data_IF_743309812936
#
_entry.id   IF_743309812936
#
_cell.length_a   1.000
_cell.length_b   1.000
_cell.length_c   1.000
_cell.angle_alpha   90.00
_cell.angle_beta   90.00
_cell.angle_gamma   90.00
#
_symmetry.space_group_name_H-M   'P 1'
#
loop_
_entity.id
_entity.type
_entity.pdbx_description
1 polymer ?
#
# COMPACT_ATOMS: atom_id res chain seq x y z
N UNK A 1 -16.45 -12.50 -2.65
CA UNK A 1 -15.43 -12.54 -3.37
C UNK A 1 -14.70 -13.57 -2.55
N UNK A 2 -15.16 -13.32 -1.32
CA UNK A 2 -13.98 -14.58 -0.30
C UNK A 2 -13.81 -16.18 -0.69
N UNK A 3 -14.57 -16.55 -1.53
CA UNK A 3 -14.44 -17.99 -2.60
C UNK A 3 -13.09 -17.75 -3.93
N UNK A 4 -13.06 -16.53 -4.05
CA UNK A 4 -12.03 -16.64 -5.03
C UNK A 4 -10.48 -16.73 -4.51
N UNK A 5 -10.53 -16.24 -3.07
CA UNK A 5 -9.28 -16.46 -2.39
C UNK A 5 -9.08 -18.14 -1.86
N UNK A 6 -10.14 -18.27 -0.89
CA UNK A 6 -9.89 -19.41 -0.23
C UNK A 6 -10.26 -20.71 -1.42
N UNK A 7 -10.84 -20.58 -2.98
CA UNK A 7 -10.55 -21.35 -3.79
C UNK A 7 -10.17 -21.34 -4.90
N UNK A 8 -10.72 -20.16 -5.63
CA UNK A 8 -10.38 -20.48 -7.20
C UNK A 8 -8.61 -20.04 -7.31
N UNK A 9 -7.83 -19.18 -6.46
CA UNK A 9 -6.49 -18.94 -6.07
C UNK A 9 -5.98 -20.54 -5.95
N UNK A 10 -6.07 -20.82 -4.87
CA UNK A 10 -5.71 -22.59 -4.66
C UNK A 10 -5.68 -23.37 -5.34
N UNK A 11 -6.96 -23.23 -6.30
CA UNK A 11 -7.13 -24.01 -7.48
C UNK A 11 -6.41 -24.22 -8.38
N UNK A 12 -5.93 -22.40 -8.63
CA UNK A 12 -4.61 -22.27 -10.07
C UNK A 12 -3.29 -22.41 -9.51
N UNK A 13 -3.15 -22.16 -8.08
CA UNK A 13 -1.82 -22.84 -7.86
C UNK A 13 -1.49 -24.26 -7.68
N UNK A 14 -2.52 -24.74 -7.18
CA UNK A 14 -2.78 -26.72 -7.16
C UNK A 14 -2.80 -26.91 -8.47
N UNK A 15 -2.84 -26.14 -9.27
CA UNK A 15 -2.93 -26.23 -11.07
C UNK A 15 -1.31 -26.25 -11.82
N UNK A 16 -1.14 -24.57 -11.32
CA UNK A 16 0.58 -24.80 -12.19
C UNK A 16 1.89 -25.29 -11.10
N UNK A 17 1.50 -26.12 -10.15
CA UNK A 17 2.30 -26.91 -8.78
C UNK A 17 1.84 -28.57 -9.26
N UNK A 18 1.36 -28.70 -10.41
CA UNK A 18 0.98 -30.21 -10.86
C UNK A 18 -0.02 -30.83 -9.72
N UNK A 19 -0.69 -30.28 -8.63
CA UNK A 19 -1.01 -31.17 -7.57
C UNK A 19 -2.53 -31.08 -7.35
N UNK A 20 -3.01 -30.25 -8.59
CA UNK A 20 -4.54 -30.13 -8.74
C UNK A 20 -5.37 -31.77 -9.13
N UNK A 21 -5.52 -32.37 -8.14
CA UNK A 21 -6.59 -33.42 -8.02
C UNK A 21 -5.86 -34.81 -9.09
N UNK A 22 -4.61 -35.10 -9.33
CA UNK A 22 -3.94 -35.75 -9.87
C UNK A 22 -4.27 -35.17 -11.65
N UNK A 23 -4.96 -34.49 -11.54
CA UNK A 23 -4.59 -33.70 -13.04
C UNK A 23 -2.89 -33.95 -13.96
N UNK A 24 -3.16 -34.13 -14.59
CA UNK A 24 -1.42 -33.77 -15.66
C UNK A 24 -1.56 -32.50 -16.23
N UNK A 25 -1.02 -31.78 -16.92
CA UNK A 25 -1.27 -30.79 -17.86
C UNK A 25 -2.21 -30.75 -19.18
N UNK A 26 -1.96 -31.91 -19.65
CA UNK A 26 -2.64 -32.55 -20.45
C UNK A 26 -1.95 -31.71 -22.11
N UNK A 27 -2.16 -31.30 -22.93
CA UNK A 27 -2.03 -30.77 -24.35
C UNK A 27 -1.33 -29.63 -23.87
N UNK A 28 -1.44 -28.84 -22.53
CA UNK A 28 -1.04 -27.29 -22.23
C UNK A 28 0.31 -28.05 -21.41
N UNK A 29 1.07 -26.56 -20.83
CA UNK A 29 2.43 -26.63 -19.91
C UNK A 29 2.48 -25.53 -19.43
N UNK A 30 1.44 -25.26 -18.28
CA UNK A 30 1.28 -24.31 -17.25
C UNK A 30 1.69 -24.64 -15.92
N UNK A 31 2.27 -26.12 -16.06
CA UNK A 31 3.28 -26.35 -14.66
C UNK A 31 4.89 -25.90 -14.40
N UNK A 32 4.81 -24.87 -13.06
CA UNK A 32 5.86 -24.43 -13.04
C UNK A 32 7.08 -25.10 -12.55
N UNK A 33 8.53 -25.38 -13.16
CA UNK A 33 9.48 -25.95 -12.36
C UNK A 33 9.28 -26.06 -11.10
N UNK A 34 9.84 -27.23 -9.93
CA UNK A 34 9.35 -27.13 -9.09
C UNK A 34 10.88 -25.94 -8.39
N UNK A 35 12.35 -25.90 -8.63
CA UNK A 35 12.80 -24.83 -8.27
C UNK A 35 12.51 -23.52 -8.63
N UNK A 36 11.58 -23.44 -9.67
CA UNK A 36 10.94 -21.80 -10.00
C UNK A 36 9.95 -21.64 -9.06
N UNK A 37 9.14 -22.90 -8.36
CA UNK A 37 7.95 -22.60 -7.72
C UNK A 37 8.78 -22.52 -5.91
N UNK A 38 10.07 -22.65 -5.29
CA UNK A 38 10.43 -22.89 -4.25
C UNK A 38 11.38 -21.46 -4.53
N UNK A 39 11.72 -20.79 -5.83
CA UNK A 39 12.06 -19.61 -5.41
C UNK A 39 11.30 -18.40 -5.72
N UNK A 40 9.26 -18.66 -6.29
CA UNK A 40 8.40 -17.55 -5.90
C UNK A 40 8.25 -17.51 -4.32
N UNK A 41 8.31 -18.79 -3.63
CA UNK A 41 8.13 -18.60 -2.15
C UNK A 41 8.99 -18.27 -1.25
N UNK A 42 10.21 -18.24 -1.68
CA UNK A 42 11.32 -17.48 -0.87
C UNK A 42 11.32 -15.46 -1.37
N UNK A 43 11.30 -15.80 -2.80
CA UNK A 43 11.22 -13.94 -3.01
C UNK A 43 9.63 -13.63 -2.27
N UNK A 44 8.85 -14.53 -2.42
CA UNK A 44 7.23 -13.70 -1.21
C UNK A 44 7.32 -13.73 0.68
N UNK A 45 8.45 -14.80 1.03
CA UNK A 45 8.08 -14.65 2.06
C UNK A 45 9.42 -13.58 2.43
N UNK A 46 10.42 -13.44 1.88
CA UNK A 46 11.21 -12.06 1.46
C UNK A 46 10.83 -10.71 1.46
N UNK A 47 9.57 -10.56 0.84
CA UNK A 47 8.77 -9.52 0.41
C UNK A 47 8.26 -8.94 2.13
N UNK A 48 7.96 -9.77 2.85
CA UNK A 48 7.81 -9.81 4.03
C UNK A 48 8.62 -8.90 5.21
N UNK A 49 9.51 -8.25 4.79
CA UNK A 49 10.81 -7.22 5.21
C UNK A 49 10.65 -5.82 4.57
N UNK A 50 9.94 -5.88 3.65
CA UNK A 50 10.07 -4.47 2.18
C UNK A 50 8.66 -4.41 2.29
N UNK A 51 7.82 -4.93 2.66
CA UNK A 51 6.04 -4.57 2.53
C UNK A 51 5.68 -4.45 4.25
N UNK A 52 5.87 -2.08 4.23
CA UNK A 52 4.83 -2.05 5.76
C UNK A 52 3.69 -2.89 6.02
N UNK A 53 3.52 -3.21 7.77
CA UNK A 53 2.69 -3.69 8.53
C UNK A 53 1.10 -3.22 7.87
N UNK A 54 1.22 -1.95 7.66
CA UNK A 54 0.21 -1.39 7.29
C UNK A 54 -0.45 -2.17 6.09
N UNK A 55 0.19 -2.79 5.10
CA UNK A 55 -0.86 -3.54 4.00
C UNK A 55 -0.65 -4.86 4.80
N UNK A 56 -0.93 -5.52 6.45
CA UNK A 56 -1.10 -6.71 7.13
C UNK A 56 -0.12 -7.35 7.21
N UNK A 57 -0.33 -8.29 7.42
CA UNK A 57 0.47 -9.44 8.39
C UNK A 57 1.75 -9.77 7.41
N UNK A 58 2.58 -10.49 7.52
CA UNK A 58 3.82 -10.47 6.56
C UNK A 58 3.27 -11.91 5.63
N UNK A 59 3.58 -11.90 3.88
CA UNK A 59 3.26 -12.72 3.34
C UNK A 59 3.87 -14.20 3.81
N UNK A 60 3.83 -15.16 3.95
CA UNK A 60 3.82 -16.53 4.44
C UNK A 60 4.92 -17.12 3.02
N UNK A 61 5.43 -18.16 3.54
CA UNK A 61 6.01 -18.87 2.00
C UNK A 61 4.79 -19.38 1.31
N UNK A 62 4.16 -19.12 0.29
CA UNK A 62 2.96 -19.83 -0.58
C UNK A 62 3.79 -21.52 -0.94
N UNK A 63 5.42 -21.57 -1.52
CA UNK A 63 5.50 -23.04 -1.05
C UNK A 63 5.65 -23.55 -0.43
N UNK A 64 6.12 -22.95 1.13
CA UNK A 64 6.47 -24.14 2.33
C UNK A 64 5.81 -24.26 3.23
N UNK A 65 4.41 -23.29 3.19
CA UNK A 65 3.43 -23.18 4.53
C UNK A 65 2.32 -22.77 3.97
N UNK A 66 2.06 -23.79 2.95
CA UNK A 66 0.19 -23.34 2.51
C UNK A 66 -0.94 -23.38 3.29
N UNK A 67 -0.42 -23.72 4.64
CA UNK A 67 -1.33 -23.86 5.72
C UNK A 67 -1.42 -22.51 6.51
N UNK A 68 0.03 -21.80 6.65
CA UNK A 68 -0.49 -20.32 6.99
C UNK A 68 -1.17 -19.66 6.25
N UNK A 69 -1.51 -19.87 4.76
CA UNK A 69 -1.82 -18.54 3.80
C UNK A 69 -2.96 -18.81 3.77
N UNK A 70 -3.74 -17.97 4.91
CA UNK A 70 -5.49 -17.22 4.55
C UNK A 70 -5.39 -16.79 3.73
N UNK A 71 -7.15 -16.86 3.56
CA UNK A 71 -7.54 -15.90 2.52
C UNK A 71 -6.91 -14.66 2.56
N UNK A 72 -6.80 -13.79 3.44
CA UNK A 72 -6.64 -12.25 3.28
C UNK A 72 -5.05 -12.24 2.74
N UNK A 73 -4.22 -13.54 3.62
CA UNK A 73 -2.79 -13.46 2.74
C UNK A 73 -2.27 -13.70 1.23
N UNK A 74 -3.99 -14.89 0.81
CA UNK A 74 -3.78 -14.97 -0.53
C UNK A 74 -4.57 -14.30 -1.24
N UNK A 75 -5.40 -13.44 -0.65
CA UNK A 75 -6.02 -12.00 -1.34
C UNK A 75 -4.64 -10.67 -1.80
N UNK A 76 -3.74 -10.43 -0.57
CA UNK A 76 -2.82 -9.69 -0.65
C UNK A 76 -1.68 -10.14 -1.60
N UNK A 77 -1.24 -11.59 -1.68
CA UNK A 77 -0.23 -12.26 -2.79
C UNK A 77 -1.11 -12.29 -4.13
N UNK A 78 -2.15 -12.50 -4.15
CA UNK A 78 -2.29 -12.66 -5.46
C UNK A 78 -2.58 -11.56 -6.06
N UNK A 79 -3.29 -9.85 -5.77
CA UNK A 79 -3.15 -9.02 -6.17
C UNK A 79 -1.72 -7.88 -6.09
N UNK A 80 -0.62 -8.17 -5.42
CA UNK A 80 0.36 -7.29 -5.28
C UNK A 80 1.75 -8.18 -5.77
N UNK A 81 1.56 -9.41 -4.70
CA UNK A 81 2.97 -9.95 -5.09
C UNK A 81 3.30 -10.68 -6.25
N UNK A 82 2.56 -11.40 -6.47
CA UNK A 82 2.41 -12.77 -7.98
C UNK A 82 2.59 -11.99 -8.94
N UNK A 83 2.02 -11.11 -9.68
CA UNK A 83 2.08 -10.13 -10.23
C UNK A 83 3.74 -9.63 -10.91
N UNK A 84 4.33 -9.80 -9.44
CA UNK A 84 5.66 -9.22 -9.92
C UNK A 84 6.68 -10.97 -10.06
N UNK A 85 6.16 -11.83 -8.49
CA UNK A 85 7.16 -13.28 -8.51
C UNK A 85 6.63 -14.36 -9.84
N UNK A 86 5.41 -14.02 -10.07
CA UNK A 86 4.96 -15.05 -11.72
C UNK A 86 5.44 -14.23 -13.08
N UNK A 87 6.15 -13.22 -13.14
CA UNK A 87 6.78 -12.84 -14.58
C UNK A 87 7.51 -13.10 -14.98
N UNK A 88 6.80 -14.01 -16.19
CA UNK A 88 8.46 -14.56 -17.25
C UNK A 88 8.50 -15.92 -16.28
N UNK A 89 8.03 -16.62 -15.53
CA UNK A 89 7.99 -18.28 -15.20
C UNK A 89 7.78 -18.98 -15.42
N UNK A 90 6.86 -18.63 -16.10
CA UNK A 90 5.87 -19.94 -17.17
C UNK A 90 6.61 -20.24 -18.27
N UNK A 91 6.66 -21.50 -18.64
CA UNK A 91 7.18 -21.51 -20.53
C UNK A 91 6.63 -20.93 -21.12
N UNK A 92 4.49 -20.35 -21.24
CA UNK A 92 4.52 -19.84 -21.98
C UNK A 92 3.91 -18.48 -21.40
N UNK A 93 4.16 -17.57 -22.25
CA UNK A 93 3.24 -16.06 -21.25
C UNK A 93 2.17 -16.21 -21.38
N UNK A 94 1.15 -16.99 -21.80
CA UNK A 94 -0.34 -16.95 -22.35
C UNK A 94 -0.50 -16.96 -20.88
N UNK A 95 -0.44 -18.17 -19.88
CA UNK A 95 -0.94 -18.62 -18.80
C UNK A 95 -0.66 -17.16 -17.38
N UNK A 96 0.39 -16.57 -17.44
CA UNK A 96 0.64 -15.62 -16.75
C UNK A 96 -0.38 -14.54 -17.28
N UNK A 97 -0.64 -13.88 -18.49
CA UNK A 97 -1.37 -13.27 -19.45
C UNK A 97 -2.90 -13.39 -18.50
N UNK A 98 -3.52 -14.72 -18.92
CA UNK A 98 -4.37 -15.34 -18.49
C UNK A 98 -4.85 -14.98 -16.44
N UNK A 99 -3.95 -15.21 -16.03
CA UNK A 99 -3.58 -14.62 -14.30
C UNK A 99 -3.66 -12.99 -13.97
N UNK A 100 -3.18 -12.40 -14.89
CA UNK A 100 -3.33 -10.68 -14.86
C UNK A 100 -4.62 -10.86 -15.28
N UNK A 101 -5.12 -10.88 -16.50
CA UNK A 101 -6.19 -10.48 -16.77
C UNK A 101 -7.23 -10.85 -15.51
N UNK A 102 -7.38 -11.81 -14.80
CA UNK A 102 -8.23 -12.36 -13.48
C UNK A 102 -7.78 -11.09 -12.70
N UNK A 103 -6.17 -10.84 -12.21
CA UNK A 103 -5.96 -10.09 -11.11
C UNK A 103 -6.47 -8.39 -11.66
N UNK A 104 -6.93 -7.65 -12.89
CA UNK A 104 -7.15 -6.64 -13.33
C UNK A 104 -8.64 -6.53 -12.79
N UNK A 105 -9.55 -7.47 -13.16
CA UNK A 105 -10.58 -7.50 -13.09
C UNK A 105 -10.94 -7.51 -11.32
N UNK A 106 -10.30 -8.40 -10.73
CA UNK A 106 -9.97 -8.35 -9.09
C UNK A 106 -9.61 -7.19 -8.60
N UNK A 107 -8.77 -6.42 -9.23
CA UNK A 107 -8.91 -4.68 -9.10
C UNK A 107 -10.21 -4.31 -8.54
N UNK A 108 -10.44 -3.95 -10.32
CA UNK A 108 -12.04 -3.35 -10.35
C UNK A 108 -13.12 -3.83 -9.36
N UNK A 109 -13.53 -5.25 -8.86
CA UNK A 109 -14.17 -5.27 -7.70
C UNK A 109 -13.81 -5.23 -6.72
N UNK A 110 -12.91 -4.57 -6.29
CA UNK A 110 -12.30 -4.09 -4.92
C UNK A 110 -12.46 -2.85 -4.80
N UNK A 111 -12.63 -1.84 -5.92
CA UNK A 111 -12.88 -0.48 -5.94
C UNK A 111 -14.32 -0.14 -4.47
N UNK A 112 -13.62 1.08 -4.52
CA UNK A 112 -15.11 1.72 -3.16
C UNK A 112 -16.17 2.42 -4.08
N UNK A 113 -15.93 2.54 -5.27
CA UNK A 113 -17.23 2.93 -6.26
C UNK A 113 -16.88 2.74 -7.23
N UNK A 114 -18.26 1.93 -8.34
CA UNK A 114 -18.08 1.34 -9.59
C UNK A 114 -19.01 2.15 -9.97
N UNK A 115 -18.79 2.45 -11.54
CA UNK A 115 -19.75 2.47 -12.33
C UNK A 115 -20.57 1.20 -13.22
N UNK A 116 -21.70 1.56 -13.75
CA UNK A 116 -22.75 0.35 -14.08
C UNK A 116 -21.75 -0.04 -15.26
N UNK A 117 -20.88 0.67 -16.26
CA UNK A 117 -20.04 0.35 -17.27
C UNK A 117 -18.81 -0.81 -16.96
N UNK A 118 -18.22 -0.34 -15.78
CA UNK A 118 -17.10 -0.79 -15.57
C UNK A 118 -18.10 -2.54 -15.02
N UNK A 119 -18.87 -2.79 -13.83
CA UNK A 119 -19.72 -3.77 -13.84
C UNK A 119 -19.82 -4.86 -15.08
N UNK A 120 -20.28 -4.07 -16.12
CA UNK A 120 -20.34 -4.63 -17.03
C UNK A 120 -19.03 -5.09 -18.18
N UNK A 121 -17.78 -4.21 -17.89
CA UNK A 121 -17.11 -4.86 -17.88
C UNK A 121 -16.25 -6.29 -17.18
N UNK A 122 -16.36 -6.17 -15.76
CA UNK A 122 -16.40 -7.28 -15.31
C UNK A 122 -17.24 -8.54 -15.21
N UNK A 123 -18.88 -8.29 -16.28
CA UNK A 123 -19.18 -9.55 -16.51
C UNK A 123 -18.51 -10.17 -17.84
N UNK A 124 -18.62 -8.93 -18.25
CA UNK A 124 -17.67 -9.68 -20.04
C UNK A 124 -16.30 -10.02 -19.59
N UNK A 125 -15.02 -9.71 -19.03
CA UNK A 125 -14.06 -9.91 -18.53
C UNK A 125 -14.39 -11.18 -18.02
N UNK A 126 -15.14 -11.51 -17.09
CA UNK A 126 -15.27 -12.84 -16.22
C UNK A 126 -15.57 -13.61 -16.97
N UNK A 127 -16.52 -13.52 -18.01
CA UNK A 127 -16.95 -14.80 -18.90
C UNK A 127 -16.01 -14.96 -19.76
N UNK A 128 -15.24 -14.15 -20.63
CA UNK A 128 -14.24 -14.33 -21.01
C UNK A 128 -12.94 -15.27 -20.50
N UNK A 129 -12.53 -14.46 -18.96
CA UNK A 129 -11.66 -15.05 -18.42
C UNK A 129 -11.94 -16.99 -18.01
N UNK A 130 -13.14 -17.08 -17.95
CA UNK A 130 -13.69 -18.67 -17.82
C UNK A 130 -13.80 -19.33 -19.06
N UNK A 131 -14.26 -19.17 -20.15
CA UNK A 131 -13.77 -19.62 -21.90
C UNK A 131 -12.63 -19.40 -21.46
N UNK A 132 -11.60 -18.96 -21.73
CA UNK A 132 -10.28 -19.22 -21.66
C UNK A 132 -9.72 -20.18 -20.67
N UNK A 133 -9.94 -20.29 -19.29
CA UNK A 133 -9.88 -21.26 -18.58
C UNK A 133 -10.18 -22.22 -18.75
N UNK A 134 -11.65 -22.48 -19.33
CA UNK A 134 -12.17 -23.36 -19.80
C UNK A 134 -10.82 -24.60 -20.98
N UNK A 135 -10.51 -23.80 -21.86
CA UNK A 135 -9.57 -23.76 -23.05
C UNK A 135 -7.89 -24.51 -22.40
N UNK A 136 -7.60 -23.52 -21.36
CA UNK A 136 -6.30 -23.97 -20.66
C UNK A 136 -5.88 -25.48 -19.94
N UNK A 137 -6.68 -25.67 -18.51
CA UNK A 137 -7.70 -26.26 -17.80
C UNK A 137 -8.21 -27.49 -18.19
N UNK A 138 -9.60 -27.24 -18.38
CA UNK A 138 -10.88 -28.25 -18.94
C UNK A 138 -10.09 -28.47 -20.09
N UNK A 139 -9.56 -28.24 -21.13
CA UNK A 139 -9.16 -28.64 -22.26
C UNK A 139 -10.63 -29.33 -23.09
N UNK A 140 -12.04 -29.13 -22.86
CA UNK A 140 -12.80 -29.95 -23.14
C UNK A 140 -12.80 -31.44 -23.36
N UNK A 141 -12.28 -31.94 -22.25
CA UNK A 141 -11.90 -33.09 -21.94
C UNK A 141 -13.08 -33.62 -20.93
N UNK A 142 -13.70 -34.62 -20.81
CA UNK A 142 -14.85 -34.94 -19.64
C UNK A 142 -14.14 -35.99 -18.81
N UNK A 143 -13.04 -36.15 -19.26
CA UNK A 143 -11.69 -36.49 -18.01
C UNK A 143 -11.16 -35.42 -16.74
N UNK A 144 -11.43 -34.52 -17.73
CA UNK A 144 -10.74 -33.42 -16.77
C UNK A 144 -11.86 -32.62 -16.34
N UNK A 145 -12.76 -33.17 -16.24
CA UNK A 145 -14.76 -32.25 -15.70
C UNK A 145 -14.29 -31.53 -14.45
N UNK A 146 -13.29 -32.25 -13.39
CA UNK A 146 -12.85 -31.85 -11.61
C UNK A 146 -12.63 -30.44 -11.58
N UNK A 147 -11.68 -29.83 -13.31
CA UNK A 147 -11.14 -28.89 -13.64
C UNK A 147 -12.37 -27.87 -13.33
N UNK A 148 -13.53 -27.92 -13.32
CA UNK A 148 -14.77 -27.32 -13.53
C UNK A 148 -15.13 -26.83 -12.46
N UNK A 149 -14.78 -26.67 -11.11
CA UNK A 149 -15.55 -26.53 -9.87
C UNK A 149 -16.56 -25.94 -9.58
N UNK A 150 -17.72 -25.41 -9.03
CA UNK A 150 -18.63 -24.41 -8.68
C UNK A 150 -18.07 -23.22 -8.35
N UNK A 151 -16.76 -23.55 -7.73
CA UNK A 151 -16.10 -21.48 -7.53
C UNK A 151 -15.70 -21.02 -8.79
N UNK A 152 -15.25 -21.79 -9.91
CA UNK A 152 -15.13 -21.41 -11.10
C UNK A 152 -16.09 -20.60 -11.73
N UNK A 153 -17.47 -21.63 -11.58
CA UNK A 153 -18.95 -21.26 -12.31
C UNK A 153 -19.35 -19.67 -11.70
N UNK A 154 -18.73 -19.97 -10.30
CA UNK A 154 -19.41 -19.14 -9.18
C UNK A 154 -19.22 -17.52 -9.66
N UNK A 155 -18.00 -17.32 -10.52
CA UNK A 155 -17.42 -16.03 -11.08
C UNK A 155 -17.97 -15.56 -11.76
N UNK A 156 -18.91 -16.51 -12.51
CA UNK A 156 -20.04 -15.25 -13.66
C UNK A 156 -20.97 -14.76 -12.87
N UNK A 157 -21.06 -15.03 -11.68
CA UNK A 157 -22.58 -14.22 -10.78
C UNK A 157 -21.80 -12.79 -10.17
N UNK A 158 -20.50 -12.64 -10.27
CA UNK A 158 -19.66 -11.70 -9.42
C UNK A 158 -20.34 -10.15 -10.06
N UNK A 159 -20.86 -9.87 -11.34
CA UNK A 159 -21.06 -8.58 -11.50
C UNK A 159 -22.66 -8.70 -11.30
N UNK A 160 -23.52 -9.81 -11.26
CA UNK A 160 -25.18 -9.82 -10.64
C UNK A 160 -24.92 -9.11 -9.33
N UNK A 161 -23.99 -10.08 -8.49
CA UNK A 161 -24.18 -10.04 -6.92
C UNK A 161 -23.47 -8.11 -6.74
N UNK A 162 -22.64 -7.47 -7.51
CA UNK A 162 -22.40 -6.28 -7.49
C UNK A 162 -23.64 -5.41 -7.44
N UNK A 163 -24.32 -5.55 -8.59
CA UNK A 163 -25.31 -4.65 -9.23
C UNK A 163 -26.41 -4.98 -7.90
N UNK A 164 -26.34 -6.08 -6.82
CA UNK A 164 -27.14 -6.50 -6.14
C UNK A 164 -27.23 -6.10 -5.25
N UNK A 165 -26.09 -5.95 -4.43
CA UNK A 165 -25.61 -5.70 -2.83
C UNK A 165 -24.41 -4.47 -3.06
N UNK A 166 -24.25 -4.27 -4.13
CA UNK A 166 -22.98 -2.96 -4.01
C UNK A 166 -21.59 -3.59 -4.24
N UNK A 167 -20.36 -3.07 -4.19
CA UNK A 167 -19.15 -3.82 -3.84
C UNK A 167 -19.12 -4.78 -3.61
N UNK A 168 -18.67 -6.25 -3.71
CA UNK A 168 -18.51 -7.31 -3.35
C UNK A 168 -17.48 -7.33 -2.49
N UNK A 169 -16.73 -6.40 -1.91
CA UNK A 169 -15.55 -6.77 -0.28
C UNK A 169 -16.41 -6.19 0.81
N UNK A 170 -17.94 -4.94 0.39
CA UNK A 170 -18.70 -4.52 1.60
C UNK A 170 -18.98 -6.05 2.13
N UNK A 171 -19.88 -7.37 1.64
CA UNK A 171 -20.67 -8.00 1.58
C UNK A 171 -19.60 -9.34 1.50
N UNK A 172 -18.47 -9.39 1.82
CA UNK A 172 -17.11 -10.83 2.20
C UNK A 172 -17.41 -11.49 3.63
N UNK A 173 -17.50 -12.22 3.73
CA UNK A 173 -17.14 -13.24 5.06
C UNK A 173 -16.34 -12.57 6.20
N UNK A 174 -15.11 -11.86 6.08
CA UNK A 174 -13.87 -11.92 6.84
C UNK A 174 -14.52 -11.20 8.51
N UNK A 175 -15.38 -10.06 8.14
CA UNK A 175 -16.15 -9.43 9.28
C UNK A 175 -16.65 -10.35 10.12
N UNK A 176 -17.35 -11.87 9.66
CA UNK A 176 -17.54 -12.55 10.46
C UNK A 176 -17.00 -13.46 11.09
N UNK A 177 -15.83 -14.33 10.33
CA UNK A 177 -14.67 -14.78 10.69
C UNK A 177 -14.10 -14.59 11.93
N UNK A 178 -13.75 -12.77 11.72
CA UNK A 178 -13.17 -12.09 12.81
C UNK A 178 -14.25 -12.12 13.95
N UNK A 179 -15.44 -12.15 14.19
CA UNK A 179 -16.36 -12.21 15.03
C UNK A 179 -16.04 -13.62 15.75
N UNK A 180 -15.93 -14.20 14.85
CA UNK A 180 -15.98 -16.15 15.88
C UNK A 180 -14.98 -16.04 16.60
N UNK A 181 -13.59 -15.64 15.66
CA UNK A 181 -12.30 -15.45 16.13
C UNK A 181 -12.50 -14.78 17.66
N UNK A 182 -12.78 -13.65 17.82
CA UNK A 182 -13.40 -13.32 18.93
C UNK A 182 -13.67 -14.18 19.86
N UNK A 183 -14.64 -15.02 19.68
CA UNK A 183 -15.73 -15.57 20.57
C UNK A 183 -15.39 -17.04 21.14
N UNK A 184 -14.21 -17.29 20.36
CA UNK A 184 -13.83 -18.89 20.03
C UNK A 184 -12.74 -18.93 21.37
N UNK A 185 -11.86 -17.90 21.55
CA UNK A 185 -11.31 -17.94 23.41
C UNK A 185 -12.22 -17.76 24.70
N UNK A 186 -13.37 -17.24 23.92
CA UNK A 186 -14.95 -17.00 25.53
C UNK A 186 -15.23 -18.52 25.76
N UNK A 187 -14.88 -19.47 24.96
CA UNK A 187 -15.14 -21.03 25.15
C UNK A 187 -14.44 -21.47 26.16
N UNK A 188 -14.57 -21.20 27.65
CA UNK A 188 -13.51 -21.65 28.34
C UNK A 188 -14.26 -22.79 29.11
N UNK A 189 -15.29 -23.08 28.68
CA UNK A 189 -16.14 -24.39 29.75
C UNK A 189 -15.99 -25.68 28.69
N UNK A 190 -15.69 -26.59 28.96
CA UNK A 190 -15.87 -27.59 27.88
C UNK A 190 -16.92 -28.76 28.22
N UNK A 191 -18.02 -28.61 29.51
CA UNK A 191 -19.31 -29.15 30.12
C UNK A 191 -20.45 -28.16 29.43
N UNK A 192 -20.14 -26.66 29.67
CA UNK A 192 -21.22 -25.91 29.43
C UNK A 192 -20.78 -24.22 28.03
N UNK A 193 -20.05 -25.02 27.23
CA UNK A 193 -19.47 -23.87 26.39
C UNK A 193 -20.70 -23.15 25.78
N UNK A 194 -22.30 -23.32 25.78
CA UNK A 194 -23.13 -22.20 25.35
C UNK A 194 -23.39 -20.88 26.21
N UNK A 195 -23.59 -21.57 27.46
CA UNK A 195 -23.31 -20.87 28.88
C UNK A 195 -22.25 -19.76 28.69
N UNK A 196 -20.94 -20.22 28.54
CA UNK A 196 -19.80 -19.73 28.40
C UNK A 196 -19.89 -18.40 27.15
N UNK A 197 -20.53 -18.91 26.26
CA UNK A 197 -20.39 -17.96 24.86
C UNK A 197 -21.62 -16.90 25.29
N UNK A 198 -22.45 -17.42 25.61
CA UNK A 198 -23.78 -16.28 26.27
C UNK A 198 -23.23 -14.90 26.69
N UNK A 199 -22.66 -15.60 28.40
CA UNK A 199 -22.11 -14.47 29.18
C UNK A 199 -20.91 -13.16 28.37
N UNK A 200 -20.16 -14.19 27.85
CA UNK A 200 -19.17 -13.21 27.17
C UNK A 200 -20.01 -12.03 25.97
N UNK A 201 -20.92 -12.57 25.65
CA UNK A 201 -21.49 -11.71 24.39
C UNK A 201 -22.42 -10.55 25.13
N UNK A 202 -23.26 -10.95 26.60
CA UNK A 202 -24.12 -10.20 27.20
C UNK A 202 -22.90 -8.99 28.00
N UNK A 203 -21.39 -10.03 28.45
CA UNK A 203 -20.61 -8.89 29.20
C UNK A 203 -20.55 -7.64 28.24
N UNK A 204 -19.86 -8.46 27.35
CA UNK A 204 -18.72 -7.53 26.01
C UNK A 204 -20.04 -6.83 25.57
N UNK A 205 -21.69 -6.84 25.02
CA UNK A 205 -22.56 -6.18 24.69
C UNK A 205 -23.15 -4.65 26.07
N UNK A 206 -22.79 -5.17 26.99
CA UNK A 206 -23.09 -4.27 28.35
C UNK A 206 -21.92 -3.74 28.68
N UNK A 207 -20.68 -4.04 28.55
CA UNK A 207 -19.84 -3.12 28.60
C UNK A 207 -19.60 -2.31 27.51
N UNK A 208 -19.89 -2.39 26.22
CA UNK A 208 -20.29 -1.55 25.20
C UNK A 208 -21.44 -0.69 25.73
N UNK A 209 -22.17 -1.25 25.79
CA UNK A 209 -23.31 -0.04 26.23
C UNK A 209 -23.28 1.05 27.41
N UNK A 210 -22.58 0.30 28.51
CA UNK A 210 -21.70 1.34 29.87
C UNK A 210 -20.63 2.59 29.59
N UNK A 211 -19.85 2.18 28.39
CA UNK A 211 -19.15 2.89 27.77
C UNK A 211 -19.45 4.35 26.59
N UNK A 212 -21.33 3.85 26.60
CA UNK A 212 -21.81 4.79 25.73
C UNK A 212 -22.88 5.69 26.18
N UNK A 213 -23.43 5.40 27.58
CA UNK A 213 -24.36 6.04 28.18
C UNK A 213 -23.02 6.84 29.27
N UNK A 214 -22.13 6.36 29.42
CA UNK A 214 -21.59 7.20 30.30
C UNK A 214 -20.23 8.03 29.74
N UNK A 215 -20.41 7.94 28.74
CA UNK A 215 -19.43 8.46 27.38
C UNK A 215 -17.78 7.93 27.90
N UNK A 216 -17.78 6.96 28.52
CA UNK A 216 -16.64 6.28 29.53
C UNK A 216 -15.27 5.47 28.32
N UNK A 217 -15.83 5.70 27.25
CA UNK A 217 -15.30 4.72 25.90
C UNK A 217 -13.55 4.47 26.09
N UNK A 218 -13.11 5.72 26.38
CA UNK A 218 -11.39 5.60 26.67
C UNK A 218 -11.28 4.98 27.98
N UNK A 219 -11.48 5.29 29.38
CA UNK A 219 -11.80 5.19 30.60
C UNK A 219 -11.33 3.41 30.49
N UNK A 220 -12.72 3.02 29.64
CA UNK A 220 -12.82 1.64 29.83
C UNK A 220 -12.50 1.06 28.46
N UNK A 221 -11.55 1.15 27.57
CA UNK A 221 -10.87 1.06 26.45
C UNK A 221 -9.56 -0.21 27.18
N UNK A 222 -10.06 -0.52 28.10
CA UNK A 222 -8.52 -1.30 28.86
C UNK A 222 -7.37 -1.07 27.92
N UNK A 223 -6.88 -0.49 26.99
CA UNK A 223 -5.68 -0.35 25.90
C UNK A 223 -4.55 0.39 27.30
N UNK A 224 -3.98 -0.25 26.26
CA UNK A 224 -2.56 0.46 27.18
C UNK A 224 -2.54 1.70 26.92
N UNK A 225 -2.16 2.67 27.69
CA UNK A 225 -2.13 3.92 27.80
C UNK A 225 -1.51 4.83 26.31
N UNK A 226 -2.29 5.30 25.35
CA UNK A 226 -1.17 6.19 24.73
C UNK A 226 -0.37 6.79 24.82
N UNK A 227 0.83 6.63 24.97
CA UNK A 227 1.87 7.85 25.03
C UNK A 227 1.95 8.85 23.68
N UNK A 228 1.26 9.54 23.60
CA UNK A 228 1.14 10.35 23.00
C UNK A 228 2.61 11.30 23.09
N UNK A 229 3.66 10.20 22.10
CA UNK A 229 4.72 11.03 21.38
C UNK A 229 4.54 12.01 20.28
N UNK A 230 3.72 12.17 19.76
CA UNK A 230 3.53 12.83 18.48
C UNK A 230 3.61 14.34 19.27
N UNK A 231 4.56 15.10 17.94
CA UNK A 231 4.73 16.80 17.96
C UNK A 231 4.24 17.17 16.86
N UNK A 232 3.04 18.12 17.20
CA UNK A 232 2.51 18.71 16.31
C UNK A 232 3.30 19.98 15.71
N UNK A 233 3.01 20.20 14.54
CA UNK A 233 3.97 21.69 13.98
C UNK A 233 2.94 22.42 13.56
N UNK A 234 2.92 23.81 13.44
CA UNK A 234 2.37 24.87 13.20
C UNK A 234 2.18 24.80 11.46
N UNK A 235 1.26 24.43 10.69
CA UNK A 235 1.16 24.62 9.37
C UNK A 235 0.89 23.31 8.61
N UNK A 236 1.21 22.48 9.74
CA UNK A 236 0.93 20.89 9.02
C UNK A 236 0.15 19.98 9.51
N UNK A 237 -0.61 21.10 10.40
CA UNK A 237 -2.20 20.72 10.88
C UNK A 237 -2.92 21.47 11.19
N UNK A 238 -4.37 21.42 10.77
CA UNK A 238 -5.12 22.49 10.60
C UNK A 238 -6.68 22.11 11.32
N UNK A 239 -7.19 22.51 12.31
CA UNK A 239 -8.24 22.21 12.77
C UNK A 239 -9.74 22.87 11.83
N UNK A 240 -9.92 22.31 11.37
CA UNK A 240 -11.01 23.21 10.63
C UNK A 240 -12.28 22.18 10.31
N UNK A 241 -13.29 22.36 10.86
CA UNK A 241 -14.13 21.08 11.62
C UNK A 241 -15.41 21.23 9.84
N UNK A 242 -14.95 21.42 8.86
CA UNK A 242 -15.71 21.71 7.47
C UNK A 242 -15.03 21.13 6.47
N UNK A 243 -13.78 21.56 6.36
CA UNK A 243 -12.38 20.60 5.11
C UNK A 243 -12.73 19.00 5.39
N UNK A 244 -12.46 18.35 4.69
CA UNK A 244 -11.98 17.06 4.39
C UNK A 244 -10.56 16.92 3.75
N UNK A 245 -9.59 17.46 4.94
CA UNK A 245 -8.38 16.87 4.48
C UNK A 245 -7.23 18.23 4.69
N UNK A 246 -7.12 19.05 5.49
CA UNK A 246 -6.04 19.71 6.27
C UNK A 246 -5.09 19.24 6.91
N UNK A 247 -5.27 17.82 7.70
CA UNK A 247 -4.47 17.33 8.57
C UNK A 247 -3.34 16.33 7.60
N UNK A 248 -2.16 17.37 7.62
CA UNK A 248 -0.71 16.91 7.02
C UNK A 248 0.14 15.79 7.40
N UNK A 249 0.71 16.04 8.62
CA UNK A 249 0.78 14.61 9.96
C UNK A 249 1.72 15.34 10.96
N UNK A 250 2.36 14.40 11.70
CA UNK A 250 2.60 14.61 13.22
C UNK A 250 3.90 13.60 13.23
N UNK A 251 4.88 14.63 14.07
CA UNK A 251 6.21 13.73 13.92
C UNK A 251 6.37 13.20 15.30
N UNK A 252 7.52 11.78 15.02
CA UNK A 252 7.38 11.01 16.08
C UNK A 252 8.88 10.24 16.22
N UNK A 253 8.91 10.27 17.72
CA UNK A 253 10.55 10.12 18.10
C UNK A 253 10.90 8.50 17.40
N UNK A 254 12.76 8.80 17.58
CA UNK A 254 13.39 9.81 17.72
C UNK A 254 13.82 11.53 17.14
N UNK A 255 13.60 11.58 17.80
CA UNK A 255 14.01 13.29 17.75
C UNK A 255 15.89 13.34 18.10
N UNK A 256 16.59 14.04 17.05
CA UNK A 256 17.81 14.38 17.04
C UNK A 256 17.97 15.76 17.74
N UNK A 257 18.72 16.56 18.90
CA UNK A 257 19.42 17.62 19.00
C UNK A 257 19.63 18.32 17.80
N UNK A 258 19.04 19.78 17.70
CA UNK A 258 19.22 20.40 16.16
C UNK A 258 20.80 20.62 16.06
N UNK A 259 21.40 20.42 15.13
CA UNK A 259 22.97 20.08 14.91
C UNK A 259 23.26 20.66 13.45
N UNK A 260 24.80 21.36 13.47
CA UNK A 260 25.10 21.78 12.18
C UNK A 260 25.18 20.78 10.88
N UNK A 261 24.18 20.94 9.87
CA UNK A 261 23.93 19.65 8.64
C UNK A 261 25.24 19.69 7.74
N UNK A 262 25.76 18.89 7.02
CA UNK A 262 26.79 18.99 6.39
C UNK A 262 26.42 19.75 5.31
N UNK A 263 27.47 20.42 4.44
CA UNK A 263 27.65 21.50 3.88
C UNK A 263 26.50 20.90 2.24
N UNK A 264 26.50 19.65 1.92
CA UNK A 264 25.72 18.97 0.84
C UNK A 264 24.26 18.81 1.22
N UNK A 265 23.84 17.84 2.23
CA UNK A 265 22.67 18.50 2.67
C UNK A 265 22.11 19.96 2.71
N UNK A 266 22.76 21.00 3.47
CA UNK A 266 22.00 22.22 3.25
C UNK A 266 22.06 22.78 2.22
N UNK A 267 23.23 22.78 1.13
CA UNK A 267 22.92 23.23 0.06
C UNK A 267 21.46 22.42 -0.78
N UNK A 268 21.46 20.90 -0.35
CA UNK A 268 19.64 20.63 -0.58
C UNK A 268 18.51 21.45 -0.22
N UNK A 269 18.37 21.60 1.01
CA UNK A 269 17.79 22.16 1.77
C UNK A 269 17.41 23.85 1.31
N UNK A 270 18.37 24.44 0.88
CA UNK A 270 18.74 25.98 0.00
C UNK A 270 18.28 25.63 -1.52
N UNK A 271 18.41 24.40 -1.66
CA UNK A 271 18.19 24.39 -3.34
C UNK A 271 16.23 24.51 -2.69
N UNK A 272 15.81 23.12 -2.45
CA UNK A 272 14.35 23.34 -2.03
C UNK A 272 13.69 24.71 -1.67
N UNK A 273 14.26 25.10 -0.58
CA UNK A 273 13.43 26.38 -0.19
C UNK A 273 13.68 27.66 -1.07
N UNK A 274 14.59 27.85 -2.14
CA UNK A 274 14.84 28.64 -2.68
C UNK A 274 13.77 28.55 -4.21
N UNK A 275 13.41 27.62 -4.33
CA UNK A 275 12.16 27.03 -5.27
C UNK A 275 10.69 27.35 -4.86
N UNK A 276 10.72 26.85 -3.28
CA UNK A 276 9.41 27.07 -2.81
C UNK A 276 8.90 28.41 -2.53
N UNK A 277 9.65 29.56 -2.25
CA UNK A 277 9.78 30.61 -2.16
C UNK A 277 10.33 31.68 -3.12
N UNK A 278 10.49 30.93 -4.45
CA UNK A 278 10.88 32.07 -5.49
C UNK A 278 11.66 32.94 -5.49
N UNK A 279 13.26 32.53 -5.05
CA UNK A 279 13.82 33.47 -4.47
C UNK A 279 15.57 32.87 -4.72
N UNK A 280 16.21 33.52 -4.92
CA UNK A 280 17.65 33.55 -5.29
C UNK A 280 17.99 32.67 -3.58
N UNK A 281 19.29 31.60 -4.23
CA UNK A 281 19.41 30.87 -2.91
C UNK A 281 20.45 31.40 -1.79
N UNK A 282 21.09 32.52 -2.47
CA UNK A 282 21.98 33.35 -1.73
C UNK A 282 21.26 33.96 -0.54
N UNK A 283 19.55 34.45 -0.82
CA UNK A 283 19.30 35.55 -0.22
C UNK A 283 18.44 34.49 1.17
N UNK A 284 18.39 33.23 0.61
CA UNK A 284 17.73 32.10 1.57
C UNK A 284 18.92 31.76 2.67
N UNK A 285 20.24 31.83 2.38
CA UNK A 285 21.74 30.98 2.69
C UNK A 285 21.78 32.10 4.40
N UNK A 286 21.58 33.30 4.04
CA UNK A 286 21.56 33.83 5.55
C UNK A 286 20.08 33.99 6.31
N UNK A 287 18.75 33.37 6.10
CA UNK A 287 17.93 33.19 6.97
C UNK A 287 17.87 31.99 7.43
N UNK A 288 18.71 30.60 6.69
CA UNK A 288 18.26 29.30 7.32
C UNK A 288 19.05 29.31 8.62
N UNK A 289 18.39 28.50 8.98
CA UNK A 289 18.85 28.03 10.30
C UNK A 289 20.61 27.53 10.95
N UNK A 290 21.11 27.52 11.57
CA UNK A 290 22.95 27.20 11.60
C UNK A 290 22.82 25.88 12.16
N UNK A 291 21.42 25.52 13.08
CA UNK A 291 21.10 23.82 13.54
C UNK A 291 19.60 23.36 13.10
N UNK A 292 19.71 22.34 12.67
CA UNK A 292 18.48 21.92 11.94
C UNK A 292 17.70 20.74 13.08
N UNK A 293 17.01 20.45 13.41
CA UNK A 293 16.54 19.22 14.23
C UNK A 293 16.30 18.41 12.67
N UNK A 294 16.12 17.13 13.45
CA UNK A 294 16.09 15.62 12.80
C UNK A 294 14.66 14.95 13.85
N UNK A 295 14.08 13.72 12.73
CA UNK A 295 13.13 13.30 13.43
C UNK A 295 13.20 12.20 12.67
N UNK A 296 12.83 10.70 13.04
CA UNK A 296 12.63 9.43 13.13
C UNK A 296 11.63 9.18 12.56
N UNK A 297 10.55 9.45 12.59
CA UNK A 297 8.97 9.01 11.72
C UNK A 297 8.33 10.43 12.00
N UNK A 298 7.27 10.16 11.01
CA UNK A 298 6.09 10.90 10.60
C UNK A 298 4.42 10.00 10.00
N UNK A 299 3.94 10.03 11.31
CA UNK A 299 2.53 9.75 10.93
C UNK A 299 1.83 10.75 9.89
N UNK A 300 0.97 10.41 8.79
CA UNK A 300 0.47 10.98 8.02
C UNK A 300 -1.14 11.20 8.46
N UNK A 301 -1.97 12.33 9.10
CA UNK A 301 -2.81 12.22 9.93
C UNK A 301 -4.38 11.78 8.98
N UNK A 302 -5.33 11.77 9.84
CA UNK A 302 -6.93 11.20 8.74
C UNK A 302 -6.63 10.02 8.76
N UNK A 303 -6.14 8.93 10.19
CA UNK A 303 -5.89 7.58 9.41
C UNK A 303 -4.87 6.71 8.47
N UNK A 304 -3.73 7.81 7.72
CA UNK A 304 -2.90 7.96 6.99
C UNK A 304 -1.65 6.85 7.76
N UNK A 305 -0.26 6.98 6.82
CA UNK A 305 0.85 5.54 7.34
C UNK A 305 1.64 6.37 8.07
N UNK A 306 2.03 5.26 9.03
CA UNK A 306 3.62 5.60 9.77
C UNK A 306 4.53 5.60 9.29
N UNK A 307 5.49 6.44 8.41
CA UNK A 307 6.58 6.42 7.67
C UNK A 307 8.05 6.86 8.48
N UNK A 308 9.06 5.88 8.71
CA UNK A 308 9.70 5.37 9.28
C UNK A 308 11.24 6.48 8.71
N UNK A 309 12.21 7.51 8.83
CA UNK A 309 13.33 7.38 8.33
C UNK A 309 14.38 6.28 8.14
N UNK A 310 15.06 6.25 7.21
CA UNK A 310 15.83 4.94 7.48
C UNK A 310 17.31 5.54 7.95
N UNK A 311 17.63 6.97 8.40
CA UNK A 311 19.01 7.16 8.99
C UNK A 311 18.89 7.50 10.40
N UNK A 312 17.47 7.69 11.07
CA UNK A 312 17.03 7.84 12.41
C UNK A 312 15.76 7.37 12.91
N UNK A 313 14.94 6.67 11.77
CA UNK A 313 13.91 5.89 12.59
C UNK A 313 14.03 4.42 13.27
N UNK A 314 15.13 3.69 13.05
CA UNK A 314 16.03 2.72 13.62
C UNK A 314 15.17 1.70 13.18
N UNK A 315 16.21 0.65 12.52
CA UNK A 315 15.88 -0.76 12.78
C UNK A 315 16.00 -1.61 13.54
N UNK A 316 14.75 -2.23 14.07
CA UNK A 316 14.74 -3.31 15.27
C UNK A 316 14.72 -4.47 14.20
N UNK A 317 15.51 -5.78 14.52
CA UNK A 317 15.79 -7.42 14.14
C UNK A 317 14.56 -8.11 13.21
N UNK A 318 13.26 -7.77 14.05
CA UNK A 318 12.03 -8.10 13.52
C UNK A 318 11.09 -7.40 12.64
N UNK A 319 11.67 -5.37 12.52
CA UNK A 319 11.12 -4.89 12.35
C UNK A 319 10.76 -4.61 10.43
N UNK A 320 9.84 -4.24 10.04
CA UNK A 320 9.74 -4.56 8.23
C UNK A 320 10.57 -3.09 7.98
N UNK A 321 10.60 -2.95 7.26
CA UNK A 321 10.95 -1.32 5.95
C UNK A 321 9.99 -0.22 5.86
N UNK A 322 9.75 0.43 6.31
CA UNK A 322 8.30 1.26 6.44
C UNK A 322 8.85 2.83 5.76
N UNK A 323 10.27 2.91 5.08
CA UNK A 323 10.71 3.86 4.96
C UNK A 323 10.80 4.46 3.14
N UNK A 324 10.13 3.73 2.45
CA UNK A 324 9.70 3.69 1.00
C UNK A 324 8.17 4.60 0.47
N UNK A 325 8.17 5.61 0.28
CA UNK A 325 7.39 6.46 0.39
C UNK A 325 6.68 6.75 -0.84
N UNK A 326 5.57 7.02 -1.54
CA UNK A 326 5.15 7.64 -2.97
C UNK A 326 4.85 9.07 -2.28
N UNK A 327 5.52 10.04 -3.60
CA UNK A 327 5.29 11.30 -3.19
C UNK A 327 4.84 12.25 -4.85
N UNK A 328 4.24 13.27 -4.86
CA UNK A 328 4.27 13.77 -5.98
C UNK A 328 4.75 15.67 -5.95
N UNK A 329 5.14 15.75 -7.37
CA UNK A 329 6.11 16.39 -7.44
C UNK A 329 5.74 17.49 -8.88
N UNK A 330 6.01 18.74 -8.82
CA UNK A 330 6.03 19.62 -9.82
C UNK A 330 6.68 19.38 -10.63
N UNK A 331 7.34 19.08 -12.04
CA UNK A 331 8.42 19.00 -13.05
C UNK A 331 7.90 20.09 -13.88
N UNK A 332 9.10 20.53 -14.50
CA UNK A 332 8.87 21.30 -15.51
C UNK A 332 9.22 20.21 -16.59
N UNK A 333 8.04 20.39 -17.80
CA UNK A 333 8.29 19.37 -18.84
C UNK A 333 9.64 19.78 -19.59
N UNK A 334 9.83 20.83 -19.69
CA UNK A 334 10.60 21.92 -20.43
C UNK A 334 11.97 22.13 -20.02
N UNK A 335 12.43 21.18 -18.89
CA UNK A 335 13.71 20.98 -17.73
C UNK A 335 14.99 20.96 -19.30
N UNK A 336 14.77 20.28 -20.62
CA UNK A 336 15.59 19.70 -21.42
C UNK A 336 15.72 21.16 -22.29
N UNK A 337 14.88 21.83 -22.18
CA UNK A 337 14.87 22.91 -23.51
C UNK A 337 14.48 24.13 -23.06
N UNK A 338 15.73 25.17 -23.01
CA UNK A 338 16.08 26.50 -21.94
C UNK A 338 15.96 27.37 -22.51
N UNK A 339 15.26 27.41 -23.50
CA UNK A 339 14.26 28.40 -24.53
C UNK A 339 12.73 28.60 -24.45
N UNK A 340 12.22 27.44 -23.74
CA UNK A 340 10.53 27.38 -23.74
C UNK A 340 10.25 27.70 -22.51
N UNK A 341 8.84 27.90 -22.53
CA UNK A 341 8.02 28.59 -21.29
C UNK A 341 8.44 27.37 -20.26
N UNK A 342 8.65 27.60 -19.33
CA UNK A 342 8.24 26.45 -18.27
C UNK A 342 6.80 25.81 -17.99
N UNK A 343 6.95 24.38 -18.29
CA UNK A 343 5.36 23.97 -17.86
C UNK A 343 5.57 22.97 -16.64
N UNK A 344 4.89 23.47 -15.96
CA UNK A 344 4.68 22.77 -14.50
C UNK A 344 4.16 21.25 -14.68
N UNK A 345 4.29 20.44 -14.66
CA UNK A 345 3.14 18.89 -14.68
C UNK A 345 3.76 17.85 -13.32
N UNK A 346 2.76 18.29 -12.29
CA UNK A 346 2.47 16.93 -11.39
C UNK A 346 3.02 15.55 -11.71
N UNK A 347 3.76 15.42 -11.24
CA UNK A 347 4.52 13.86 -11.53
C UNK A 347 4.81 12.91 -10.23
N UNK A 348 4.16 11.59 -10.57
CA UNK A 348 4.13 10.43 -8.97
C UNK A 348 5.77 10.41 -9.07
N UNK A 349 6.46 10.49 -8.07
CA UNK A 349 7.63 9.37 -7.80
C UNK A 349 7.54 9.13 -6.98
N UNK A 350 9.03 7.83 -6.09
CA UNK A 350 8.92 6.99 -5.17
C UNK A 350 10.30 7.08 -4.86
N UNK A 351 11.01 6.75 -3.95
CA UNK A 351 11.85 6.48 -2.70
C UNK A 351 12.27 6.84 -2.07
N UNK A 352 12.93 6.44 -1.05
CA UNK A 352 13.50 6.03 0.53
C UNK A 352 13.35 7.54 1.19
N UNK A 353 12.73 7.78 2.22
CA UNK A 353 12.31 8.71 3.19
C UNK A 353 14.03 8.40 3.57
N UNK A 354 15.23 9.17 3.52
CA UNK A 354 16.18 8.81 4.68
C UNK A 354 16.50 9.63 5.84
N UNK A 355 15.69 11.39 5.53
CA UNK A 355 15.63 12.13 6.48
C UNK A 355 14.35 13.17 6.92
N UNK A 356 13.94 13.28 7.76
CA UNK A 356 13.25 14.25 8.25
C UNK A 356 13.68 15.09 8.89
N UNK A 357 13.44 16.41 8.21
CA UNK A 357 14.44 18.01 9.05
C UNK A 357 12.87 19.15 8.92
N UNK A 358 13.53 19.74 10.51
CA UNK A 358 12.26 20.79 10.98
C UNK A 358 12.98 22.05 10.93
N UNK A 359 12.61 22.94 10.28
CA UNK A 359 13.26 24.17 10.44
C UNK A 359 11.90 25.48 10.44
N UNK A 360 12.39 26.38 11.42
CA UNK A 360 11.97 27.72 11.65
C UNK A 360 12.33 28.88 10.80
N UNK A 361 11.93 28.85 9.33
CA UNK A 361 12.07 30.40 8.97
C UNK A 361 11.85 31.54 9.33
N UNK A 362 12.35 32.64 9.97
CA UNK A 362 12.35 34.41 10.25
C UNK A 362 11.03 34.71 9.51
N UNK A 363 10.52 35.59 10.17
CA UNK A 363 9.73 36.14 9.14
C UNK A 363 10.47 37.58 8.49
N UNK A 364 10.25 37.38 7.10
CA UNK A 364 11.17 37.87 6.30
C UNK A 364 10.57 39.01 5.23
N UNK A 365 10.83 40.01 4.50
CA UNK A 365 10.07 40.50 3.62
C UNK A 365 10.88 39.94 2.02
N UNK A 366 11.82 39.65 2.46
CA UNK A 366 12.83 38.22 1.36
C UNK A 366 12.08 37.35 0.77
N UNK A 367 11.55 36.23 2.02
CA UNK A 367 11.05 35.56 1.62
C UNK A 367 8.92 35.65 1.66
N UNK A 368 8.86 36.94 1.42
CA UNK A 368 7.67 37.43 1.83
C UNK A 368 6.55 36.76 2.65
N UNK A 369 7.54 36.81 3.81
CA UNK A 369 6.59 35.78 5.18
C UNK A 369 6.48 37.31 5.91
N UNK A 370 5.49 37.44 6.73
CA UNK A 370 4.89 38.25 7.53
C UNK A 370 5.30 38.09 9.11
N UNK A 371 4.79 36.45 9.56
CA UNK A 371 5.74 35.80 10.20
C UNK A 371 6.25 34.70 10.30
N UNK A 372 6.84 33.95 11.37
CA UNK A 372 7.93 33.44 10.89
C UNK A 372 7.29 31.63 10.97
N UNK A 373 7.64 31.11 9.92
CA UNK A 373 6.76 29.68 9.38
C UNK A 373 8.01 28.73 9.74
N UNK A 374 7.21 28.00 10.40
CA UNK A 374 7.73 26.26 10.51
C UNK A 374 7.59 25.19 8.94
N UNK A 375 9.00 24.82 9.10
CA UNK A 375 8.29 23.85 7.87
C UNK A 375 9.50 22.41 8.11
N UNK A 376 8.50 20.92 7.70
CA UNK A 376 8.51 20.09 8.18
C UNK A 376 9.32 19.93 6.58
N UNK A 377 11.41 19.21 6.31
CA UNK A 377 11.06 18.83 4.87
C UNK A 377 11.31 17.35 4.64
N UNK A 378 11.06 16.41 4.08
CA UNK A 378 11.23 15.82 3.66
C UNK A 378 12.81 15.04 2.54
N UNK A 379 13.44 14.46 3.18
CA UNK A 379 15.22 14.20 2.68
C UNK A 379 14.90 12.70 1.73
N UNK A 380 14.73 13.04 0.43
CA UNK A 380 14.50 11.30 -0.09
C UNK A 380 15.47 11.14 -0.96
N UNK A 381 15.88 9.82 -0.95
CA UNK A 381 16.54 8.95 -1.99
C UNK A 381 15.42 8.87 -2.93
N UNK A 382 15.60 8.69 -4.46
CA UNK A 382 14.80 8.98 -5.69
C UNK A 382 14.98 7.61 -5.93
N UNK A 383 13.98 6.47 -6.53
CA UNK A 383 14.38 5.17 -7.37
C UNK A 383 14.59 6.28 -9.17
N UNK A 384 15.24 5.10 -9.64
CA UNK A 384 14.99 5.52 -11.15
C UNK A 384 14.17 4.61 -11.46
N UNK A 385 12.99 4.65 -11.64
CA UNK A 385 12.37 3.67 -12.91
C UNK A 385 12.62 3.03 -14.17
N UNK A 386 12.67 1.90 -14.04
CA UNK A 386 12.58 0.98 -15.40
C UNK A 386 11.45 1.13 -16.21
N UNK A 387 12.21 1.98 -17.45
CA UNK A 387 11.10 2.15 -18.63
C UNK A 387 10.07 0.81 -19.05
N UNK A 388 9.64 -0.26 -18.47
CA UNK A 388 9.14 -1.27 -18.06
C UNK A 388 7.28 -1.40 -18.01
N UNK A 389 6.71 -1.73 -19.24
CA UNK A 389 5.57 -1.70 -18.96
C UNK A 389 5.00 -2.85 -17.48
N UNK A 390 3.99 -1.94 -16.86
CA UNK A 390 3.70 -3.18 -16.02
C UNK A 390 2.71 -3.86 -16.34
N UNK A 391 2.54 -5.04 -15.54
CA UNK A 391 1.82 -6.25 -16.08
C UNK A 391 0.71 -5.86 -15.95
N UNK A 392 0.10 -6.54 -17.14
CA UNK A 392 -1.16 -5.78 -17.70
C UNK A 392 -1.67 -4.44 -17.26
N UNK A 393 -0.89 -3.57 -16.75
CA UNK A 393 -0.72 -2.33 -16.67
C UNK A 393 -1.55 -2.11 -15.18
N UNK A 394 -1.24 -2.63 -14.46
CA UNK A 394 -0.98 -2.75 -13.26
C UNK A 394 -0.43 -1.57 -12.90
N UNK A 395 -0.93 -0.66 -11.21
CA UNK A 395 -0.08 -0.25 -10.55
C UNK A 395 1.63 -0.52 -10.02
N UNK A 396 2.23 -1.00 -10.61
CA UNK A 396 3.80 -1.51 -10.51
C UNK A 396 4.50 -1.15 -11.27
N UNK A 397 5.16 -0.61 -10.65
CA UNK A 397 6.65 0.05 -10.94
C UNK A 397 8.09 -0.91 -11.16
N UNK A 398 9.20 -0.85 -11.81
CA UNK A 398 10.23 -1.40 -11.27
C UNK A 398 11.15 -0.27 -11.37
N UNK A 399 12.50 -0.88 -10.10
CA UNK A 399 13.62 0.00 -10.57
C UNK A 399 14.86 -1.16 -10.43
N UNK A 400 15.96 -0.33 -10.82
CA UNK A 400 17.14 -1.60 -10.28
C UNK A 400 18.04 -0.94 -9.24
N UNK A 401 17.98 0.62 -9.52
CA UNK A 401 19.12 1.61 -9.08
C UNK A 401 18.66 3.26 -8.14
N UNK A 402 18.76 3.25 -6.97
CA UNK A 402 18.16 4.14 -6.31
C UNK A 402 19.17 5.34 -7.49
N UNK A 403 18.35 6.98 -7.51
CA UNK A 403 18.28 7.72 -8.16
C UNK A 403 19.51 9.21 -7.33
N UNK A 404 19.16 10.06 -7.39
CA UNK A 404 19.62 11.46 -6.62
C UNK A 404 18.93 11.60 -5.23
N UNK A 405 19.60 12.02 -4.55
CA UNK A 405 18.73 12.75 -2.95
C UNK A 405 18.20 14.12 -3.52
N UNK A 406 17.31 14.32 -2.88
CA UNK A 406 16.19 15.34 -3.27
C UNK A 406 15.32 16.02 -1.66
N UNK A 407 15.11 17.41 -1.63
CA UNK A 407 14.62 17.40 -0.27
C UNK A 407 13.17 18.00 -1.01
N UNK A 408 12.11 18.31 -0.52
CA UNK A 408 11.17 18.23 -0.74
C UNK A 408 10.08 18.38 0.50
N UNK A 409 8.83 19.03 0.30
CA UNK A 409 8.03 19.70 1.43
C UNK A 409 7.36 18.16 2.12
N UNK A 410 7.14 18.04 3.17
CA UNK A 410 6.41 16.48 3.82
C UNK A 410 5.04 16.29 3.04
N UNK A 411 4.47 17.71 2.48
CA UNK A 411 3.20 18.13 1.89
C UNK A 411 3.05 17.16 0.75
N UNK A 412 4.26 16.92 0.47
CA UNK A 412 4.41 16.35 -1.32
C UNK A 412 3.70 14.93 -0.61
N UNK A 413 4.89 14.08 -0.12
CA UNK A 413 4.64 12.84 0.62
C UNK A 413 3.20 12.48 0.72
N UNK A 414 2.62 11.05 -0.02
CA UNK A 414 0.91 10.85 -0.12
C UNK A 414 0.99 9.53 0.73
N UNK A 415 1.92 8.73 0.16
CA UNK A 415 1.77 7.23 1.21
C UNK A 415 3.15 6.28 1.27
N UNK A 416 2.93 5.38 2.64
CA UNK A 416 3.89 4.26 2.21
C UNK A 416 3.80 3.19 1.08
N UNK A 417 4.58 3.48 0.42
CA UNK A 417 4.98 2.06 -0.84
C UNK A 417 5.46 0.50 0.14
N UNK A 418 4.86 -0.21 -0.51
CA UNK A 418 5.43 -1.80 -0.61
C UNK A 418 6.96 -2.27 -1.53
N UNK A 419 7.68 -2.87 -1.45
CA UNK A 419 8.09 -3.30 -2.28
C UNK A 419 8.55 -4.95 -2.35
N UNK A 420 9.12 -5.69 -3.55
CA UNK A 420 9.45 -6.68 -3.61
C UNK A 420 10.55 -7.00 -4.80
N UNK A 421 11.65 -7.78 -4.02
CA UNK A 421 12.79 -8.05 -4.89
C UNK A 421 12.45 -9.33 -5.12
N UNK A 422 12.55 -9.61 -6.67
CA UNK A 422 13.23 -10.59 -7.21
C UNK A 422 13.86 -10.74 -8.70
N UNK A 423 14.83 -11.48 -9.09
CA UNK A 423 15.75 -11.89 -9.78
C UNK A 423 16.65 -10.43 -10.11
N UNK A 424 17.08 -9.80 -9.19
CA UNK A 424 17.98 -8.50 -9.07
C UNK A 424 17.12 -7.48 -9.29
N UNK A 425 16.33 -7.29 -8.76
CA UNK A 425 15.31 -6.25 -9.25
C UNK A 425 14.44 -5.67 -8.16
N UNK A 426 14.03 -4.66 -7.98
CA UNK A 426 13.03 -4.13 -7.51
C UNK A 426 11.58 -3.49 -7.97
N UNK A 427 10.33 -4.25 -7.15
CA UNK A 427 9.08 -3.80 -8.03
C UNK A 427 8.40 -3.27 -7.11
N UNK A 428 7.97 -2.08 -7.25
CA UNK A 428 7.37 -0.78 -6.06
C UNK A 428 5.60 -1.58 -5.80
N UNK A 429 5.12 -1.50 -4.78
CA UNK A 429 3.67 -2.19 -5.35
C UNK A 429 2.47 -1.09 -3.86
N UNK A 430 1.87 -0.30 -4.70
CA UNK A 430 0.99 0.51 -4.01
C UNK A 430 -0.07 0.77 -3.61
N UNK A 431 -1.04 0.70 -2.59
CA UNK A 431 -2.32 0.28 -2.40
C UNK A 431 -2.94 1.59 -2.22
N UNK A 432 -2.18 2.64 -2.74
CA UNK A 432 -3.39 3.80 -2.41
C UNK A 432 -4.39 4.32 -3.72
N UNK A 433 -3.57 3.43 -4.83
CA UNK A 433 -4.76 3.87 -6.27
C UNK A 433 -4.44 5.34 -5.88
N UNK A 434 -6.00 5.96 -6.83
CA UNK A 434 -5.74 7.64 -7.08
C UNK A 434 -6.55 8.15 -5.87
N UNK A 435 -6.84 7.71 -4.89
CA UNK A 435 -7.34 8.41 -3.87
C UNK A 435 -6.56 9.05 -2.55
N UNK A 436 -5.23 9.19 -2.88
CA UNK A 436 -4.07 9.49 -2.19
C UNK A 436 -3.22 10.42 -2.98
N UNK A 437 -3.83 11.91 -3.27
CA UNK A 437 -2.84 13.28 -4.18
C UNK A 437 -2.70 13.79 -3.86
N UNK A 438 -1.43 14.51 -4.09
CA UNK A 438 -1.18 15.91 -3.47
C UNK A 438 -1.76 16.99 -4.47
N UNK A 439 -2.62 18.36 -3.66
CA UNK A 439 -3.20 19.07 -3.69
C UNK A 439 -2.48 20.25 -4.06
N UNK A 440 -2.02 21.16 -5.29
CA UNK A 440 -1.05 22.47 -5.28
C UNK A 440 -2.71 23.01 -5.65
N UNK A 441 -2.86 23.82 -5.32
CA UNK A 441 -3.90 25.49 -5.30
C UNK A 441 -3.30 26.14 -6.48
N UNK A 442 -3.83 26.04 -7.68
CA UNK A 442 -3.50 26.94 -8.68
C UNK A 442 -4.06 28.44 -8.29
N UNK A 443 -3.39 29.55 -7.15
CA UNK A 443 -3.97 30.26 -6.68
C UNK A 443 -2.93 31.80 -7.57
N UNK A 444 -3.40 31.96 -8.70
CA UNK A 444 -2.81 33.30 -9.19
C UNK A 444 -3.31 33.34 -10.93
N UNK A 445 -4.69 33.66 -10.55
CA UNK A 445 -5.05 34.41 -11.30
C UNK A 445 -6.29 35.39 -10.98
N UNK A 446 -6.34 36.38 -10.36
CA UNK A 446 -6.59 37.52 -10.04
C UNK A 446 -6.59 38.65 -9.37
#
# INVERSE_FOLDING_TARGET
>A
MHLVWENVLKNLVSLWTGEYKGLDSGTEDYVLDPDVWKAIGEATASAGSTIPSVYGPRPPNVQADRTACTADSWSFWALYIAPVVLRGRFRQEKYYNHFIKLIKILHTCLQFELTRAEVESVRTGLANWVTEYEGIYYQHDSMRLSACPVTIHALLHVADSILLSGPVWASWSFPMERYCGILKPAIRSRRFPFVALDNYVADTAQLAQLKVVYSAAEALGLRSPVRDHSTSIPGYIEIDTHALLDDTCALLPPKRVPETLADGLRDKILGCLSTRYDVPGAAVRFLLPQKIARWGKVQILGGGDLIRSSNLGGSREDSRNASFVRYESLVDRNVSYRNRPTILELRTFYGELQDIFVLKMPASQTLKLTEPEHLVLAGIRTCTLDNRSAPGGLDIHYYTNTGRYEVIDMKNIQCLVGRIFDRGQWAIVDRSGGLARAMYNDDEDV
#
